data_IF_243399158724
#
_entry.id   IF_243399158724
#
_cell.length_a   1.000
_cell.length_b   1.000
_cell.length_c   1.000
_cell.angle_alpha   90.00
_cell.angle_beta   90.00
_cell.angle_gamma   90.00
#
_symmetry.space_group_name_H-M   'P 1'
#
loop_
_entity.id
_entity.type
_entity.pdbx_description
1 polymer ?
#
# COMPACT_ATOMS: atom_id res chain seq x y z
N UNK A 1 -12.55 -7.73 20.33
CA UNK A 1 -11.69 -7.76 18.94
C UNK A 1 -10.15 -8.43 19.11
N UNK A 2 -10.07 -9.53 18.48
CA UNK A 2 -8.70 -10.57 18.66
C UNK A 2 -7.42 -9.12 18.48
N UNK A 3 -6.89 -9.33 19.09
CA UNK A 3 -5.10 -8.59 18.87
C UNK A 3 -4.78 -9.26 17.87
N UNK A 4 -4.44 -9.33 16.96
CA UNK A 4 -3.74 -9.91 15.75
C UNK A 4 -1.90 -9.68 16.11
N UNK A 5 -1.44 -10.44 16.17
CA UNK A 5 0.04 -10.27 15.90
C UNK A 5 0.68 -9.33 15.13
N UNK A 6 1.73 -8.94 15.32
CA UNK A 6 2.50 -7.99 14.28
C UNK A 6 2.76 -8.45 13.15
N UNK A 7 2.39 -7.98 12.09
CA UNK A 7 2.48 -8.77 10.66
C UNK A 7 3.70 -7.83 9.81
N UNK A 8 4.84 -8.84 9.58
CA UNK A 8 5.57 -8.39 8.70
C UNK A 8 4.58 -7.78 7.23
N UNK A 9 5.39 -6.68 5.89
CA UNK A 9 4.70 -6.65 5.05
C UNK A 9 4.58 -7.72 4.23
N UNK A 10 5.46 -8.23 4.18
CA UNK A 10 5.20 -9.91 2.79
C UNK A 10 3.93 -10.92 3.46
N UNK A 11 3.72 -10.93 4.87
CA UNK A 11 2.36 -11.40 5.14
C UNK A 11 1.16 -10.80 5.01
N UNK A 12 1.22 -9.69 4.74
CA UNK A 12 -0.32 -8.76 3.73
C UNK A 12 0.08 -8.35 2.25
N UNK A 13 0.91 -8.82 1.74
CA UNK A 13 1.12 -9.07 0.10
C UNK A 13 2.00 -7.09 0.03
N UNK A 14 2.37 -6.96 1.10
CA UNK A 14 2.56 -5.18 0.56
C UNK A 14 4.04 -5.32 0.41
N UNK A 15 4.83 -4.74 -0.83
CA UNK A 15 6.17 -4.62 -1.39
C UNK A 15 6.67 -3.49 -1.19
N UNK A 16 5.86 -2.19 -0.48
CA UNK A 16 5.92 -0.85 0.12
C UNK A 16 5.28 -1.10 1.24
N UNK A 17 6.13 0.08 2.41
CA UNK A 17 4.93 0.23 3.72
C UNK A 17 5.03 1.64 3.49
N UNK A 18 4.46 2.30 3.77
CA UNK A 18 4.39 4.01 4.43
C UNK A 18 3.68 4.14 5.30
N UNK A 19 4.01 5.25 5.93
CA UNK A 19 3.27 5.69 7.26
C UNK A 19 2.83 7.28 6.87
N UNK A 20 2.08 7.58 7.75
CA UNK A 20 1.26 9.01 7.80
C UNK A 20 0.39 9.21 6.29
N UNK A 21 -0.03 7.99 5.41
CA UNK A 21 -0.53 8.63 4.35
C UNK A 21 -1.65 7.59 4.38
N UNK A 22 -2.61 8.19 4.18
CA UNK A 22 -4.01 7.08 4.19
C UNK A 22 -4.27 6.73 2.64
N UNK A 23 -4.79 5.65 1.68
CA UNK A 23 -4.65 5.60 0.66
C UNK A 23 -5.63 5.06 0.51
N UNK A 24 -7.03 4.97 1.45
CA UNK A 24 -8.13 5.21 1.03
C UNK A 24 -8.80 6.60 -0.27
N UNK A 25 -9.50 5.71 -1.12
CA UNK A 25 -9.71 6.59 -2.35
C UNK A 25 -8.51 7.48 -3.03
N UNK A 26 -7.83 6.86 -3.12
CA UNK A 26 -6.63 7.53 -3.77
C UNK A 26 -6.44 7.17 -4.84
N UNK A 27 -7.07 6.41 -5.64
CA UNK A 27 -7.16 6.02 -7.32
C UNK A 27 -7.25 7.19 -8.35
N UNK A 28 -6.47 6.75 -8.56
CA UNK A 28 -5.32 8.34 -9.80
C UNK A 28 -4.53 9.10 -9.36
N UNK A 29 -4.72 8.81 -8.56
CA UNK A 29 -3.24 9.80 -7.58
C UNK A 29 -2.16 9.30 -8.09
N UNK A 30 -1.22 9.60 -7.62
CA UNK A 30 0.76 9.50 -7.72
C UNK A 30 0.87 9.41 -6.17
N UNK A 31 1.48 8.61 -6.04
CA UNK A 31 2.04 8.10 -4.63
C UNK A 31 3.61 8.22 -4.99
N UNK A 32 4.45 9.20 -4.77
CA UNK A 32 5.83 9.30 -5.44
C UNK A 32 6.76 8.70 -3.99
N UNK A 33 7.42 8.44 -4.06
CA UNK A 33 8.26 7.59 -2.84
C UNK A 33 9.72 7.39 -3.86
N UNK A 34 10.55 7.99 -2.86
CA UNK A 34 11.56 9.30 -3.45
C UNK A 34 11.64 9.37 -4.93
N UNK A 35 12.37 8.86 -5.60
CA UNK A 35 12.64 8.98 -7.22
C UNK A 35 11.30 8.01 -7.80
N UNK A 36 11.12 7.39 -7.24
CA UNK A 36 9.97 6.60 -7.95
C UNK A 36 8.41 6.92 -7.85
N UNK A 37 7.38 7.18 -9.24
CA UNK A 37 6.49 7.82 -8.90
C UNK A 37 5.31 6.32 -9.43
N UNK A 38 4.15 6.36 -8.40
CA UNK A 38 3.44 4.87 -9.15
C UNK A 38 1.85 6.03 -9.23
N UNK A 39 1.86 5.84 -10.38
CA UNK A 39 -0.35 5.92 -10.71
C UNK A 39 -0.99 4.62 -9.78
N UNK A 40 -1.84 5.30 -8.75
CA UNK A 40 -2.45 4.50 -7.75
C UNK A 40 -3.85 3.96 -9.14
N UNK A 41 -4.10 2.61 -8.80
CA UNK A 41 -5.34 2.22 -9.63
C UNK A 41 -6.64 1.88 -8.30
N UNK A 42 -6.41 1.42 -7.14
CA UNK A 42 -7.10 0.93 -6.47
C UNK A 42 -6.76 0.40 -5.30
N UNK A 43 -7.92 -0.24 -4.35
CA UNK A 43 -7.95 -1.34 -3.15
C UNK A 43 -6.47 -2.35 -3.79
N UNK A 44 -5.64 -2.45 -3.12
CA UNK A 44 -4.90 -4.36 -2.62
C UNK A 44 -6.06 -4.78 -1.63
N UNK A 45 -7.74 -5.46 -2.54
CA UNK A 45 -8.19 -6.20 -1.77
C UNK A 45 -7.24 -7.42 -1.05
N UNK A 46 -7.66 -7.83 0.50
CA UNK A 46 -7.26 -8.89 0.84
C UNK A 46 -7.46 -10.34 0.74
N UNK A 47 -6.49 -10.93 0.77
CA UNK A 47 -6.99 -12.80 0.04
C UNK A 47 -6.85 -14.02 0.77
N UNK A 48 -7.51 -14.95 0.63
CA UNK A 48 -7.36 -16.15 1.52
C UNK A 48 -5.77 -16.42 2.03
N UNK A 49 -4.67 -15.88 0.90
CA UNK A 49 -3.04 -16.31 0.73
C UNK A 49 -2.59 -15.34 1.96
N UNK A 50 -3.18 -14.53 2.93
CA UNK A 50 -2.80 -13.61 3.71
C UNK A 50 -3.55 -13.94 5.00
N UNK A 51 -4.71 -14.84 4.96
CA UNK A 51 -5.66 -15.18 6.13
C UNK A 51 -4.81 -16.81 6.68
N UNK A 52 -4.39 -17.20 5.62
CA UNK A 52 -3.18 -18.55 5.66
C UNK A 52 -2.06 -17.82 6.70
N UNK A 53 -1.36 -16.54 6.70
CA UNK A 53 -0.71 -16.68 7.29
C UNK A 53 -0.64 -16.29 9.06
N UNK A 54 -1.45 -14.80 8.68
CA UNK A 54 -2.28 -14.84 10.25
C UNK A 54 -3.66 -14.96 10.31
N UNK A 55 -4.72 -16.13 11.02
CA UNK A 55 -6.10 -16.19 10.54
C UNK A 55 -6.73 -14.72 11.43
N UNK A 56 -7.79 -14.19 10.40
CA UNK A 56 -8.30 -13.15 10.84
C UNK A 56 -8.01 -11.68 9.94
N UNK A 57 -6.53 -12.29 9.54
CA UNK A 57 -6.12 -10.96 9.09
C UNK A 57 -6.61 -10.36 7.75
N UNK A 58 -7.32 -11.14 6.70
CA UNK A 58 -7.88 -10.65 5.51
C UNK A 58 -9.34 -9.43 6.36
N UNK A 59 -10.20 -9.70 7.66
CA UNK A 59 -10.95 -8.75 8.12
C UNK A 59 -10.52 -7.72 8.36
N UNK A 60 -9.37 -7.52 9.20
CA UNK A 60 -8.55 -6.79 9.73
C UNK A 60 -8.16 -5.50 8.54
N UNK A 61 -7.79 -6.04 7.31
CA UNK A 61 -7.13 -5.31 6.19
C UNK A 61 -8.39 -4.75 5.07
N UNK A 62 -9.54 -5.40 5.22
CA UNK A 62 -10.56 -5.09 4.64
C UNK A 62 -10.80 -3.81 4.93
N UNK A 63 -11.27 -3.28 5.86
CA UNK A 63 -11.75 -2.11 6.11
C UNK A 63 -10.79 -0.60 5.79
N UNK A 64 -11.73 0.13 5.16
CA UNK A 64 -10.45 1.62 4.58
C UNK A 64 -9.22 1.65 3.75
N UNK A 65 -9.32 0.65 2.79
CA UNK A 65 -7.99 0.04 2.09
C UNK A 65 -6.46 -0.40 2.94
N UNK A 66 -6.79 -0.90 4.31
CA UNK A 66 -6.22 -1.24 5.28
C UNK A 66 -5.05 -2.30 4.70
N UNK A 67 -5.34 -3.05 3.68
CA UNK A 67 -4.66 -4.36 2.82
C UNK A 67 -4.00 -3.41 1.98
N UNK A 68 -3.89 -2.13 1.55
CA UNK A 68 -2.61 -1.32 0.63
C UNK A 68 -3.86 -0.63 -0.42
N UNK A 69 -2.92 -0.40 -1.21
CA UNK A 69 -3.15 -0.23 -2.68
C UNK A 69 -2.18 -0.08 -3.54
N UNK A 70 -2.68 -0.85 -5.22
CA UNK A 70 -2.02 -1.01 -6.18
C UNK A 70 -1.91 0.44 -7.18
N UNK A 71 -0.68 -0.26 -8.43
CA UNK A 71 -0.63 0.56 -9.20
C UNK A 71 0.33 0.10 -9.91
N UNK A 72 0.73 1.11 -10.99
CA UNK A 72 1.87 0.93 -12.26
C UNK A 72 2.86 2.09 -11.62
N UNK A 73 4.47 1.52 -11.92
CA UNK A 73 5.81 2.32 -11.89
C UNK A 73 5.58 3.04 -13.17
N UNK A 74 5.80 4.44 -13.04
CA UNK A 74 5.98 5.62 -13.87
C UNK A 74 6.96 5.62 -14.79
N UNK A 75 8.15 5.41 -13.67
CA UNK A 75 9.76 5.64 -13.84
C UNK A 75 10.29 4.59 -13.73
N UNK A 76 11.65 4.13 -13.79
CA UNK A 76 12.86 3.75 -13.62
C UNK A 76 13.45 4.80 -12.07
N UNK A 77 13.46 4.55 -10.95
CA UNK A 77 14.48 4.58 -10.08
C UNK A 77 14.67 3.62 -8.59
N UNK A 78 15.83 3.97 -7.87
CA UNK A 78 16.16 3.46 -6.63
C UNK A 78 15.10 4.38 -5.87
N UNK A 79 14.58 2.75 -4.89
CA UNK A 79 13.89 3.33 -3.83
C UNK A 79 14.99 2.07 -2.41
N UNK A 80 14.83 3.20 -1.56
CA UNK A 80 15.33 2.89 -0.02
C UNK A 80 14.93 2.86 1.03
N UNK A 81 14.57 2.02 1.99
CA UNK A 81 13.82 2.32 3.79
C UNK A 81 14.16 3.49 4.13
N UNK A 82 13.57 5.05 4.03
CA UNK A 82 13.45 5.73 4.84
C UNK A 82 13.10 6.75 3.90
N UNK A 83 13.04 6.55 2.28
CA UNK A 83 12.56 7.59 1.61
C UNK A 83 11.28 8.16 1.86
N UNK A 84 11.32 9.61 1.56
CA UNK A 84 10.13 10.29 1.34
C UNK A 84 8.71 9.93 0.64
N UNK A 85 7.59 10.05 1.41
CA UNK A 85 6.49 9.15 0.91
C UNK A 85 5.51 10.20 0.39
N UNK A 86 4.86 10.90 -0.39
CA UNK A 86 3.93 11.74 -0.85
C UNK A 86 3.27 11.17 -2.15
N UNK A 87 1.71 11.74 -1.84
CA UNK A 87 0.54 11.55 -2.60
C UNK A 87 0.03 13.09 -2.95
N UNK A 88 -0.21 12.90 -4.56
CA UNK A 88 -1.12 13.85 -4.59
C UNK A 88 -1.35 13.96 -6.50
N UNK A 89 -2.11 15.20 -7.09
CA UNK A 89 -2.59 14.56 -8.40
C UNK A 89 -1.11 14.56 -9.35
N UNK A 90 -1.46 13.82 -10.24
CA UNK A 90 -0.50 13.81 -11.60
C UNK A 90 0.26 15.52 -11.94
N UNK A 91 1.01 16.12 -11.57
CA UNK A 91 1.41 17.40 -11.38
C UNK A 91 1.97 17.59 -13.09
N UNK A 92 2.03 16.78 -13.94
CA UNK A 92 2.40 16.65 -15.55
C UNK A 92 1.17 16.85 -16.17
N UNK A 93 0.51 18.06 -16.25
CA UNK A 93 -0.09 18.67 -17.36
C UNK A 93 0.59 19.82 -17.80
#
# INVERSE_FOLDING_TARGET
MKDLPEVEPYMRRANVMVSGIRLENTSGQILTLGEVRIRLHGETRPCERMDAQVPGLTAALDPNWNGGAYGVVLNDGRLCVGDEASIGPDSRE
#
